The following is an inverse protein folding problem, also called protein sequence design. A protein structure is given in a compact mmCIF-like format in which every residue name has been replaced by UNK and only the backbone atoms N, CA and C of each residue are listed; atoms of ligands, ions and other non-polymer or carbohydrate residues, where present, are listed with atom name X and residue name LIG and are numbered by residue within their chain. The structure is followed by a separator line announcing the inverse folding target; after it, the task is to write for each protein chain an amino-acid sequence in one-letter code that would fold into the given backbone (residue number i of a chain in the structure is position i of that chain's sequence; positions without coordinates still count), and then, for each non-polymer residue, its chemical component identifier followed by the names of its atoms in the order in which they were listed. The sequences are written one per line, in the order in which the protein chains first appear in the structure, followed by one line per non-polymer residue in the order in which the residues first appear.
data_IF_062470088186
#
_entry.id   IF_062470088186
#
_cell.length_a   1.000
_cell.length_b   1.000
_cell.length_c   1.000
_cell.angle_alpha   90.00
_cell.angle_beta   90.00
_cell.angle_gamma   90.00
#
_symmetry.space_group_name_H-M   'P 1'
#
loop_
_entity.id
_entity.type
_entity.pdbx_description
1 polymer ?
#
# COMPACT_ATOMS: atom_id res chain seq x y z
N UNK A 1 37.40 4.87 40.41
CA UNK A 1 37.01 3.21 40.43
C UNK A 1 37.17 2.38 38.92
N UNK A 2 37.94 1.54 39.11
CA UNK A 2 37.96 1.05 37.92
C UNK A 2 37.05 0.27 36.95
N UNK A 3 37.15 0.03 35.89
CA UNK A 3 36.59 -1.83 35.00
C UNK A 3 35.59 -2.20 35.19
N UNK A 4 34.50 -2.27 34.19
CA UNK A 4 34.42 -3.57 33.50
C UNK A 4 34.25 -3.69 31.98
N UNK A 5 34.96 -3.79 31.10
CA UNK A 5 35.05 -4.68 29.90
C UNK A 5 34.71 -5.56 30.14
N UNK A 6 33.51 -6.29 29.20
CA UNK A 6 33.23 -7.63 28.93
C UNK A 6 33.09 -7.82 27.86
N UNK A 7 34.44 -8.34 26.76
CA UNK A 7 33.88 -8.31 25.05
C UNK A 7 33.75 -10.13 25.41
N UNK A 8 32.55 -10.36 24.83
CA UNK A 8 32.09 -11.51 24.13
C UNK A 8 31.81 -12.36 23.09
N UNK A 9 33.34 -13.13 22.64
CA UNK A 9 33.03 -13.63 21.61
C UNK A 9 32.24 -14.65 21.81
N UNK A 10 31.48 -15.02 19.96
CA UNK A 10 31.48 -15.49 19.17
C UNK A 10 30.88 -17.36 19.42
N UNK A 11 29.71 -18.03 18.63
CA UNK A 11 29.97 -18.43 18.06
C UNK A 11 29.44 -18.24 16.64
N UNK A 12 29.99 -18.64 15.44
CA UNK A 12 29.61 -18.49 14.38
C UNK A 12 29.19 -20.21 13.96
N UNK A 13 27.86 -20.01 13.74
CA UNK A 13 27.56 -21.57 12.45
C UNK A 13 26.03 -20.68 12.11
N UNK A 14 26.48 -20.43 10.73
CA UNK A 14 26.00 -21.43 9.89
C UNK A 14 24.91 -21.38 9.00
N UNK A 15 24.92 -21.00 8.09
CA UNK A 15 23.58 -20.57 6.75
C UNK A 15 22.32 -21.51 7.47
N UNK A 16 21.66 -20.66 8.11
CA UNK A 16 19.88 -20.54 7.76
C UNK A 16 19.63 -18.99 8.38
N UNK A 17 19.67 -18.01 7.74
CA UNK A 17 20.20 -16.58 8.12
C UNK A 17 18.45 -16.15 7.60
N UNK A 18 17.95 -16.33 6.83
CA UNK A 18 16.80 -16.08 5.85
C UNK A 18 15.38 -16.14 6.83
N UNK A 19 15.31 -17.15 6.46
CA UNK A 19 13.59 -17.38 7.35
C UNK A 19 13.53 -17.67 8.55
N UNK A 20 14.93 -17.40 9.59
CA UNK A 20 14.47 -17.63 10.79
C UNK A 20 14.67 -16.45 11.20
N UNK A 21 14.54 -14.99 10.86
CA UNK A 21 14.50 -14.11 11.00
C UNK A 21 13.14 -13.57 11.34
N UNK A 22 12.28 -14.03 10.41
CA UNK A 22 11.17 -13.33 10.33
C UNK A 22 10.04 -14.25 11.09
N UNK A 23 10.84 -15.47 11.59
CA UNK A 23 10.09 -15.74 12.87
C UNK A 23 10.48 -15.80 14.32
N UNK A 24 11.45 -15.49 14.35
CA UNK A 24 11.76 -14.75 15.63
C UNK A 24 10.92 -13.48 16.20
N UNK A 25 10.73 -12.75 14.96
CA UNK A 25 10.54 -11.35 15.27
C UNK A 25 8.14 -11.73 15.30
N UNK A 26 7.85 -12.62 14.75
CA UNK A 26 6.38 -13.10 14.75
C UNK A 26 6.15 -14.12 16.06
N UNK A 27 7.11 -14.62 16.21
CA UNK A 27 6.87 -15.79 17.91
C UNK A 27 6.97 -14.76 19.08
N UNK A 28 7.45 -13.26 19.09
CA UNK A 28 7.24 -12.84 20.09
C UNK A 28 5.66 -11.80 19.95
N UNK A 29 5.16 -12.38 19.33
CA UNK A 29 3.31 -11.60 19.39
C UNK A 29 2.66 -12.63 19.47
N UNK A 30 2.54 -13.96 18.86
CA UNK A 30 1.76 -14.86 19.33
C UNK A 30 1.99 -15.73 20.43
N UNK A 31 1.63 -16.04 21.94
CA UNK A 31 2.34 -17.36 22.40
C UNK A 31 1.96 -18.57 21.83
N UNK A 32 3.64 -19.05 22.48
CA UNK A 32 3.47 -20.30 21.49
C UNK A 32 2.64 -21.27 22.30
N UNK A 33 1.86 -22.28 22.36
CA UNK A 33 1.12 -23.37 22.99
C UNK A 33 1.96 -24.82 22.57
N UNK A 34 2.67 -25.26 22.89
CA UNK A 34 3.56 -26.30 22.83
C UNK A 34 2.76 -27.28 22.52
N UNK A 35 2.36 -27.56 20.84
CA UNK A 35 2.36 -28.72 20.25
C UNK A 35 3.64 -29.46 19.70
N UNK A 36 4.08 -30.80 20.80
CA UNK A 36 4.91 -31.53 20.00
C UNK A 36 4.85 -32.55 18.68
N UNK A 37 5.55 -32.02 17.55
CA UNK A 37 5.21 -32.99 16.91
C UNK A 37 6.96 -32.23 15.92
N UNK A 38 7.87 -33.09 15.58
CA UNK A 38 8.31 -34.57 14.92
C UNK A 38 9.32 -33.53 13.67
N UNK A 39 10.25 -33.31 13.66
CA UNK A 39 11.75 -33.17 12.54
C UNK A 39 12.16 -34.38 11.85
N UNK A 40 11.34 -34.67 10.36
CA UNK A 40 11.77 -35.58 9.53
C UNK A 40 12.69 -34.92 8.22
N UNK A 41 14.05 -34.65 8.38
CA UNK A 41 14.33 -34.65 6.64
C UNK A 41 13.79 -35.51 6.03
N UNK A 42 13.40 -34.67 4.63
CA UNK A 42 14.60 -35.47 3.31
C UNK A 42 14.34 -35.05 1.78
N UNK A 43 15.54 -34.96 1.10
CA UNK A 43 15.52 -34.12 0.12
C UNK A 43 14.79 -34.98 -0.94
N UNK A 44 14.58 -34.17 -2.09
CA UNK A 44 15.64 -34.49 -3.40
C UNK A 44 14.61 -33.76 -4.60
N UNK A 45 15.62 -33.53 -5.44
CA UNK A 45 15.83 -32.55 -6.69
C UNK A 45 15.03 -33.34 -7.68
N UNK A 46 14.50 -32.41 -8.85
CA UNK A 46 14.57 -32.74 -10.13
C UNK A 46 14.02 -31.95 -11.25
N UNK A 47 14.65 -31.45 -12.20
CA UNK A 47 15.16 -30.75 -13.03
C UNK A 47 14.06 -31.23 -14.68
N UNK A 48 13.96 -30.08 -15.71
CA UNK A 48 13.01 -30.05 -16.91
C UNK A 48 11.98 -30.17 -17.43
N UNK A 49 11.26 -29.65 -17.73
CA UNK A 49 11.95 -28.44 -19.40
C UNK A 49 10.60 -28.65 -19.97
N UNK A 50 10.47 -26.66 -20.68
CA UNK A 50 9.85 -26.46 -21.83
C UNK A 50 8.56 -26.76 -22.44
N UNK A 51 7.47 -25.67 -22.63
CA UNK A 51 7.02 -25.35 -24.03
C UNK A 51 6.33 -26.17 -24.54
N UNK A 52 4.93 -25.49 -25.17
CA UNK A 52 4.53 -25.86 -26.42
C UNK A 52 3.02 -25.04 -26.64
N UNK A 53 3.22 -23.73 -27.53
CA UNK A 53 2.01 -23.12 -28.10
C UNK A 53 1.25 -24.37 -29.37
N UNK A 54 0.06 -24.04 -29.18
CA UNK A 54 -0.04 -23.93 -30.79
C UNK A 54 -1.74 -24.29 -30.08
N UNK A 55 -2.49 -22.28 -30.97
CA UNK A 55 -2.83 -21.96 -31.89
C UNK A 55 -4.44 -22.08 -32.30
N UNK A 56 -5.09 -21.04 -32.50
CA UNK A 56 -6.53 -20.92 -33.35
C UNK A 56 -7.73 -21.83 -33.16
N UNK A 57 -8.63 -21.90 -33.01
CA UNK A 57 -9.87 -21.54 -33.73
C UNK A 57 -10.61 -20.14 -33.36
N UNK A 58 -10.83 -19.86 -34.06
CA UNK A 58 -12.03 -18.25 -34.53
C UNK A 58 -13.38 -19.02 -34.38
N UNK A 59 -14.25 -18.48 -33.20
CA UNK A 59 -15.93 -18.30 -33.36
C UNK A 59 -16.21 -16.75 -32.94
N UNK A 60 -16.73 -16.42 -34.29
CA UNK A 60 -17.46 -14.78 -34.11
C UNK A 60 -18.60 -15.48 -32.91
N UNK A 61 -18.63 -14.77 -31.54
CA UNK A 61 -19.65 -13.85 -30.88
C UNK A 61 -19.24 -12.87 -31.02
N UNK A 62 -19.91 -11.82 -31.08
CA UNK A 62 -20.74 -10.50 -30.82
C UNK A 62 -21.02 -10.59 -29.13
N UNK A 63 -20.05 -10.60 -27.94
CA UNK A 63 -20.62 -10.92 -26.53
C UNK A 63 -20.77 -9.20 -26.49
N UNK A 64 -21.88 -8.72 -26.74
CA UNK A 64 -22.49 -7.69 -26.34
C UNK A 64 -21.84 -6.22 -25.40
N UNK A 65 -22.06 -5.47 -25.96
CA UNK A 65 -21.78 -4.06 -25.47
C UNK A 65 -22.89 -3.48 -24.47
N UNK A 66 -22.69 -4.61 -23.24
CA UNK A 66 -23.44 -4.30 -22.01
C UNK A 66 -23.11 -3.68 -21.06
N UNK A 67 -22.18 -2.97 -21.39
CA UNK A 67 -20.92 -2.47 -19.94
C UNK A 67 -21.81 -1.04 -20.33
N UNK A 68 -22.64 -0.35 -20.64
CA UNK A 68 -22.91 0.89 -20.94
C UNK A 68 -23.92 1.76 -20.29
N UNK A 69 -24.41 1.39 -19.16
CA UNK A 69 -25.35 2.18 -17.48
C UNK A 69 -25.07 1.77 -16.56
N UNK A 70 -23.50 1.10 -15.84
CA UNK A 70 -22.92 1.23 -14.79
C UNK A 70 -23.54 2.92 -14.46
N UNK A 71 -24.34 3.24 -13.26
CA UNK A 71 -24.05 4.39 -12.65
C UNK A 71 -23.05 5.13 -12.26
N UNK A 72 -22.41 5.96 -12.44
CA UNK A 72 -21.42 7.14 -12.74
C UNK A 72 -21.11 7.32 -10.75
N UNK A 73 -19.93 6.89 -10.40
CA UNK A 73 -20.51 7.23 -9.00
C UNK A 73 -20.15 8.79 -8.42
N UNK A 74 -20.96 9.07 -7.62
CA UNK A 74 -21.11 10.81 -7.50
C UNK A 74 -20.05 11.10 -6.44
N UNK A 75 -19.12 10.30 -5.97
CA UNK A 75 -18.05 11.04 -5.16
C UNK A 75 -17.28 11.96 -5.46
N UNK A 76 -16.85 11.69 -6.65
CA UNK A 76 -15.57 12.37 -7.47
C UNK A 76 -16.08 13.77 -7.65
N UNK A 77 -17.39 13.85 -8.38
CA UNK A 77 -17.87 15.03 -8.34
C UNK A 77 -17.93 16.17 -7.14
N UNK A 78 -18.97 15.32 -6.44
CA UNK A 78 -19.34 16.04 -5.38
C UNK A 78 -17.85 16.78 -4.13
N UNK A 79 -17.15 15.62 -3.97
CA UNK A 79 -15.35 16.14 -3.67
C UNK A 79 -14.97 17.07 -4.27
N UNK A 80 -15.00 17.10 -5.36
CA UNK A 80 -14.64 18.26 -6.52
C UNK A 80 -15.18 19.58 -6.21
N UNK A 81 -16.53 19.83 -6.21
CA UNK A 81 -17.61 20.79 -5.94
C UNK A 81 -17.16 21.18 -4.50
N UNK A 82 -16.98 20.46 -3.64
CA UNK A 82 -16.63 20.54 -2.10
C UNK A 82 -15.07 21.43 -1.68
N UNK A 83 -14.17 20.85 -2.73
CA UNK A 83 -12.60 21.64 -2.86
C UNK A 83 -12.84 22.80 -3.11
N UNK A 84 -14.00 22.96 -4.45
CA UNK A 84 -13.94 24.42 -4.81
C UNK A 84 -15.00 25.05 -4.33
N UNK A 85 -15.57 24.96 -2.98
CA UNK A 85 -16.10 25.54 -2.38
C UNK A 85 -15.37 26.84 -1.62
N UNK A 86 -16.06 27.76 -1.03
CA UNK A 86 -15.80 28.98 -0.33
C UNK A 86 -14.78 28.94 0.70
N UNK A 87 -15.17 27.89 1.61
CA UNK A 87 -14.86 27.48 2.68
C UNK A 87 -13.32 26.47 2.41
N UNK A 88 -13.26 25.88 1.72
CA UNK A 88 -12.28 25.00 1.19
C UNK A 88 -11.20 26.13 0.01
N UNK A 89 -11.66 26.65 -0.72
CA UNK A 89 -10.92 26.93 -2.06
C UNK A 89 -9.39 27.92 -1.43
N UNK A 90 -9.36 28.39 -0.12
CA UNK A 90 -7.76 28.91 0.21
C UNK A 90 -7.31 28.05 0.54
N UNK A 91 -7.68 26.94 1.05
CA UNK A 91 -6.43 25.88 1.45
C UNK A 91 -6.75 25.11 0.64
N UNK A 92 -7.20 24.64 -0.79
CA UNK A 92 -6.85 24.10 -2.03
C UNK A 92 -5.61 25.00 -2.96
N UNK A 93 -5.76 26.56 -2.29
CA UNK A 93 -4.75 27.12 -3.23
C UNK A 93 -3.35 26.99 -2.37
N UNK A 94 -3.48 26.82 -1.31
CA UNK A 94 -2.07 26.46 -0.59
C UNK A 94 -1.75 24.93 -1.01
N UNK A 95 -2.73 24.23 -1.10
CA UNK A 95 -2.14 23.11 -1.78
C UNK A 95 -1.51 23.00 -2.93
N UNK A 96 -2.15 23.54 -4.17
CA UNK A 96 -2.15 23.46 -5.60
C UNK A 96 -0.40 24.69 -5.77
N UNK A 97 -0.45 25.54 -4.86
CA UNK A 97 0.98 26.32 -4.79
C UNK A 97 2.16 25.37 -4.41
N UNK A 98 2.24 24.62 -3.00
CA UNK A 98 2.79 23.96 -2.50
C UNK A 98 3.50 22.89 -4.04
N UNK A 99 1.98 21.91 -3.93
CA UNK A 99 2.40 21.11 -5.49
C UNK A 99 3.16 22.03 -6.75
N UNK A 100 2.70 23.22 -7.02
CA UNK A 100 3.94 23.43 -8.26
C UNK A 100 4.87 23.77 -7.50
N UNK A 101 5.12 24.22 -6.17
CA UNK A 101 6.72 24.75 -5.73
C UNK A 101 7.73 23.56 -5.22
N UNK A 102 7.32 22.17 -5.04
CA UNK A 102 7.73 20.81 -4.95
C UNK A 102 7.82 20.37 -6.78
N UNK A 103 7.12 20.51 -7.52
CA UNK A 103 6.95 19.82 -9.05
C UNK A 103 8.57 20.85 -9.80
N UNK A 104 8.34 22.35 -9.25
CA UNK A 104 8.76 22.89 -10.27
C UNK A 104 10.58 22.85 -9.55
N UNK A 105 10.66 22.20 -8.64
CA UNK A 105 11.80 21.66 -7.73
C UNK A 105 12.46 23.46 -6.95
N UNK A 106 11.33 24.14 -6.56
CA UNK A 106 11.89 25.53 -5.84
C UNK A 106 11.26 25.43 -4.00
N UNK A 107 10.92 24.24 -4.06
CA UNK A 107 10.83 23.75 -2.43
C UNK A 107 12.22 23.38 -2.00
N UNK A 108 12.48 23.22 -0.39
CA UNK A 108 13.27 22.83 -0.10
C UNK A 108 13.67 20.70 -0.13
N UNK A 109 14.55 20.89 0.54
CA UNK A 109 15.07 19.20 0.44
C UNK A 109 14.50 18.58 0.96
N UNK A 110 13.80 17.89 0.71
CA UNK A 110 12.86 16.95 1.59
C UNK A 110 11.29 17.49 1.40
N UNK A 111 10.88 19.00 0.95
CA UNK A 111 9.35 19.01 1.07
C UNK A 111 8.76 18.41 0.46
N UNK A 112 7.60 18.51 1.20
CA UNK A 112 6.31 17.45 0.43
C UNK A 112 5.13 17.86 1.04
N UNK A 113 4.04 18.23 0.33
CA UNK A 113 2.26 18.68 0.36
C UNK A 113 1.19 17.98 1.31
N UNK A 114 2.30 16.82 2.17
CA UNK A 114 0.94 16.43 3.15
C UNK A 114 0.36 16.94 3.91
N UNK A 115 0.91 18.14 4.42
CA UNK A 115 0.07 19.18 5.41
C UNK A 115 -0.78 19.85 4.43
N UNK A 116 -0.56 20.47 3.31
CA UNK A 116 -1.67 20.79 2.72
C UNK A 116 -2.65 20.78 2.26
N UNK A 117 -2.25 19.04 2.13
CA UNK A 117 -3.18 17.65 1.46
C UNK A 117 -4.39 17.59 2.27
N UNK A 118 -3.64 17.27 3.72
CA UNK A 118 -4.39 16.62 5.16
C UNK A 118 -5.36 18.30 5.69
N UNK A 119 -4.68 19.36 5.36
CA UNK A 119 -5.67 20.15 5.31
C UNK A 119 -7.23 20.88 4.24
N UNK A 120 -6.61 20.46 3.36
CA UNK A 120 -7.94 20.32 2.18
C UNK A 120 -8.42 19.50 2.11
N UNK A 121 -8.36 18.07 2.32
CA UNK A 121 -9.16 17.20 2.77
C UNK A 121 -9.66 16.93 3.55
N UNK A 122 -9.37 17.26 4.96
CA UNK A 122 -10.05 17.23 5.93
C UNK A 122 -11.29 18.52 5.46
N UNK A 123 -11.37 19.38 5.19
CA UNK A 123 -11.94 20.53 4.84
C UNK A 123 -13.74 20.45 3.51
N UNK A 124 -12.40 19.15 2.74
CA UNK A 124 -13.46 18.73 1.53
C UNK A 124 -14.14 17.75 2.13
N UNK A 125 -13.83 16.71 2.75
CA UNK A 125 -14.44 15.59 3.40
C UNK A 125 -15.66 15.73 4.35
N UNK A 126 -15.50 16.95 5.50
CA UNK A 126 -16.59 17.57 5.98
C UNK A 126 -17.86 17.80 5.22
N UNK A 127 -17.22 18.56 4.05
CA UNK A 127 -18.29 18.50 3.17
C UNK A 127 -19.12 17.70 2.31
N UNK A 128 -18.17 16.73 1.89
CA UNK A 128 -18.46 15.59 0.96
C UNK A 128 -19.35 14.43 1.43
N UNK A 129 -18.68 14.21 2.81
CA UNK A 129 -19.88 13.02 4.00
C UNK A 129 -21.03 12.95 3.69
N UNK A 130 -22.03 14.55 4.23
CA UNK A 130 -23.45 14.38 4.25
C UNK A 130 -23.80 14.43 3.09
N UNK A 131 -23.29 14.82 1.50
CA UNK A 131 -23.77 15.22 0.36
C UNK A 131 -23.92 13.33 -0.12
N UNK A 132 -22.46 12.68 -0.02
CA UNK A 132 -22.70 11.56 -0.32
C UNK A 132 -23.03 10.81 0.20
N UNK A 133 -23.22 10.60 1.17
CA UNK A 133 -23.87 9.30 2.29
C UNK A 133 -25.50 9.70 1.95
N UNK A 134 -26.24 10.67 1.31
CA UNK A 134 -27.28 11.34 0.90
C UNK A 134 -27.48 10.87 -0.25
N UNK A 135 -27.18 10.32 -1.25
CA UNK A 135 -26.82 9.64 -2.57
C UNK A 135 -26.71 7.59 -2.44
N UNK A 136 -26.53 7.65 -1.91
CA UNK A 136 -26.08 6.13 -1.56
C UNK A 136 -27.32 5.73 -0.51
N UNK A 137 -27.99 4.78 -1.30
CA UNK A 137 -29.10 4.37 -0.72
C UNK A 137 -29.10 2.63 -0.39
#
# INVERSE_FOLDING_TARGET
MPSSSVTVSLPVAGDESVFSSVSSFFSSILPTTHAEEESSDDAEESEEKEESEDAEESEDEEEEDEEEDEPEDPAPAIYEECEKSKACAPLKHHFDECSKRVEEGKGFEGENCIEEFFHLAHCAQECTAPKLFSKLV
#
